data_IF_921130039185
#
_entry.id   IF_921130039185
#
_cell.length_a   1.000
_cell.length_b   1.000
_cell.length_c   1.000
_cell.angle_alpha   90.00
_cell.angle_beta   90.00
_cell.angle_gamma   90.00
#
_symmetry.space_group_name_H-M   'P 1'
#
loop_
_entity.id
_entity.type
_entity.pdbx_description
1 polymer ?
#
# COMPACT_ATOMS: atom_id res chain seq x y z
N UNK A 1 4.75 -16.22 29.29
CA UNK A 1 4.53 -15.60 28.77
C UNK A 1 2.73 -15.53 28.99
N UNK A 2 2.10 -14.23 29.40
CA UNK A 2 0.24 -14.51 29.21
C UNK A 2 0.10 -14.72 27.56
N UNK A 3 -0.34 -16.09 26.95
CA UNK A 3 -0.98 -16.43 25.47
C UNK A 3 -2.22 -15.33 24.97
N UNK A 4 -2.78 -14.84 26.20
CA UNK A 4 -3.59 -13.72 25.40
C UNK A 4 -3.19 -12.44 25.65
N UNK A 5 -1.91 -11.85 26.04
CA UNK A 5 -1.47 -10.81 25.64
C UNK A 5 -0.77 -10.62 24.54
N UNK A 6 -0.55 -11.67 24.28
CA UNK A 6 0.43 -11.78 22.79
C UNK A 6 -0.99 -11.46 22.18
N UNK A 7 -1.87 -12.93 21.80
CA UNK A 7 -3.00 -12.57 20.85
C UNK A 7 -3.57 -11.00 21.12
N UNK A 8 -4.06 -10.44 22.00
CA UNK A 8 -4.26 -8.99 21.18
C UNK A 8 -3.85 -7.83 20.66
N UNK A 9 -2.09 -8.01 21.29
CA UNK A 9 -1.09 -7.44 20.44
C UNK A 9 -0.88 -7.72 18.93
N UNK A 10 -1.02 -9.29 18.47
CA UNK A 10 -0.99 -9.55 17.41
C UNK A 10 -2.04 -9.12 16.31
N UNK A 11 -3.62 -8.76 16.91
CA UNK A 11 -4.89 -8.80 16.44
C UNK A 11 -4.46 -7.35 16.32
N UNK A 12 -3.97 -6.28 16.86
CA UNK A 12 -4.07 -4.69 16.93
C UNK A 12 -2.81 -4.79 16.15
N UNK A 13 -1.57 -5.45 15.83
CA UNK A 13 -1.06 -5.35 14.29
C UNK A 13 -1.67 -5.57 13.01
N UNK A 14 -2.34 -6.74 13.33
CA UNK A 14 -3.15 -6.63 11.70
C UNK A 14 -4.15 -5.98 11.37
N UNK A 15 -4.76 -5.40 12.49
CA UNK A 15 -5.71 -3.99 12.16
C UNK A 15 -5.04 -2.63 11.08
N UNK A 16 -4.00 -2.56 11.83
CA UNK A 16 -2.80 -1.60 11.76
C UNK A 16 -2.55 -1.98 9.88
N UNK A 17 -2.32 -2.90 9.98
CA UNK A 17 -1.69 -3.64 8.68
C UNK A 17 -2.81 -3.47 7.91
N UNK A 18 -4.15 -4.14 7.88
CA UNK A 18 -5.54 -3.88 7.05
C UNK A 18 -5.75 -2.61 6.76
N UNK A 19 -5.82 -1.48 7.84
CA UNK A 19 -5.70 0.04 7.78
C UNK A 19 -4.59 0.79 6.29
N UNK A 20 -3.78 0.23 6.95
CA UNK A 20 -2.70 0.41 5.29
C UNK A 20 -3.10 -0.34 4.50
N UNK A 21 -3.30 -1.40 3.83
CA UNK A 21 -3.76 -2.42 2.90
C UNK A 21 -5.13 -1.59 2.29
N UNK A 22 -5.81 -1.20 3.01
CA UNK A 22 -7.06 -0.71 2.57
C UNK A 22 -6.25 1.15 1.87
N UNK A 23 -5.29 1.62 2.55
CA UNK A 23 -4.83 3.00 2.26
C UNK A 23 -4.09 2.89 0.16
N UNK A 24 -3.44 1.62 -0.36
CA UNK A 24 -3.12 1.74 -1.28
C UNK A 24 -4.09 1.37 -2.54
N UNK A 25 -5.47 1.52 -2.26
CA UNK A 25 -6.59 1.87 -3.12
C UNK A 25 -6.93 3.08 -3.46
N UNK A 26 -5.90 4.21 -2.86
CA UNK A 26 -6.91 5.56 -2.31
C UNK A 26 -6.61 6.09 -3.86
N UNK A 27 -5.49 5.97 -4.63
CA UNK A 27 -5.38 6.49 -6.12
C UNK A 27 -6.13 6.32 -6.87
N UNK A 28 -6.17 4.61 -6.75
CA UNK A 28 -7.48 4.06 -7.80
C UNK A 28 -9.28 4.77 -7.87
N UNK A 29 -9.22 4.43 -6.38
CA UNK A 29 -10.39 4.88 -6.09
C UNK A 29 -11.09 6.76 -6.65
N UNK A 30 -9.98 8.14 -5.77
CA UNK A 30 -9.57 8.84 -6.91
C UNK A 30 -10.23 8.79 -8.16
N UNK A 31 -9.25 7.97 -9.26
CA UNK A 31 -9.00 8.08 -10.51
C UNK A 31 -10.72 7.20 -11.05
N UNK A 32 -11.31 6.45 -10.93
CA UNK A 32 -12.09 5.96 -10.85
C UNK A 32 -13.39 6.92 -10.50
N UNK A 33 -13.87 7.76 -9.20
CA UNK A 33 -14.31 8.84 -9.05
C UNK A 33 -14.24 9.35 -10.18
N UNK A 34 -13.29 10.19 -10.42
CA UNK A 34 -13.02 11.48 -11.02
C UNK A 34 -12.94 11.20 -12.97
N UNK A 35 -12.98 10.15 -12.95
CA UNK A 35 -12.48 9.98 -14.59
C UNK A 35 -13.13 10.54 -15.66
N UNK A 36 -14.03 10.97 -15.51
CA UNK A 36 -14.83 11.86 -16.63
C UNK A 36 -15.40 13.29 -16.00
N UNK A 37 -14.11 13.97 -15.14
CA UNK A 37 -14.54 15.15 -14.47
C UNK A 37 -13.83 16.16 -15.38
N UNK A 38 -14.57 16.80 -16.15
CA UNK A 38 -13.92 17.84 -17.17
C UNK A 38 -13.07 18.35 -16.46
N UNK A 39 -12.44 19.24 -15.32
CA UNK A 39 -11.37 19.92 -14.51
C UNK A 39 -10.32 19.13 -15.31
N UNK A 40 -9.70 17.65 -14.91
CA UNK A 40 -9.04 16.90 -14.95
C UNK A 40 -8.59 16.47 -16.62
N UNK A 41 -9.84 16.26 -17.14
CA UNK A 41 -9.97 16.23 -18.20
C UNK A 41 -9.14 17.03 -19.74
N UNK A 42 -9.63 18.39 -19.72
CA UNK A 42 -9.47 19.23 -20.85
C UNK A 42 -8.41 20.55 -19.79
N UNK A 43 -6.68 21.14 -20.43
CA UNK A 43 -6.03 21.75 -19.98
C UNK A 43 -6.37 23.45 -19.75
N UNK A 44 -7.48 23.60 -20.60
CA UNK A 44 -7.79 25.08 -20.99
C UNK A 44 -8.66 25.98 -19.73
N UNK A 45 -7.74 26.05 -19.14
CA UNK A 45 -7.51 27.40 -18.18
C UNK A 45 -7.06 26.81 -16.59
N UNK A 46 -6.44 27.80 -16.10
CA UNK A 46 -5.91 27.58 -15.14
C UNK A 46 -6.19 28.57 -13.70
N UNK A 47 -7.71 29.35 -14.29
CA UNK A 47 -7.99 30.30 -13.50
C UNK A 47 -9.36 29.43 -12.59
N UNK A 48 -9.57 27.91 -12.88
CA UNK A 48 -10.46 27.50 -11.59
C UNK A 48 -9.98 26.70 -10.68
N UNK A 49 -10.45 27.47 -9.42
CA UNK A 49 -10.33 26.90 -7.96
C UNK A 49 -10.37 25.44 -8.01
N UNK A 50 -11.44 24.91 -8.56
CA UNK A 50 -12.15 23.57 -8.22
C UNK A 50 -11.06 22.56 -8.95
N UNK A 51 -10.73 23.00 -10.14
CA UNK A 51 -9.28 22.04 -10.70
C UNK A 51 -7.97 22.16 -9.99
N UNK A 52 -7.67 23.10 -9.43
CA UNK A 52 -6.79 23.27 -8.43
C UNK A 52 -6.41 22.18 -7.35
N UNK A 53 -7.61 21.97 -6.69
CA UNK A 53 -8.35 21.28 -5.74
C UNK A 53 -8.31 20.02 -5.92
N UNK A 54 -8.64 19.51 -7.51
CA UNK A 54 -8.98 18.31 -7.76
C UNK A 54 -7.24 17.62 -8.10
N UNK A 55 -6.60 18.41 -8.70
CA UNK A 55 -5.03 17.93 -8.65
C UNK A 55 -4.50 17.95 -7.34
N UNK A 56 -4.60 18.73 -6.23
CA UNK A 56 -3.84 18.43 -5.28
C UNK A 56 -4.35 17.17 -4.08
N UNK A 57 -5.92 16.86 -4.40
CA UNK A 57 -6.69 15.60 -3.77
C UNK A 57 -6.16 14.29 -5.11
N UNK A 58 -5.55 14.62 -6.19
CA UNK A 58 -5.01 13.56 -6.38
C UNK A 58 -3.79 13.39 -6.24
N UNK A 59 -3.12 13.96 -5.94
CA UNK A 59 -1.54 13.94 -5.67
C UNK A 59 -1.37 13.50 -4.02
N UNK A 60 -2.40 14.08 -3.28
CA UNK A 60 -2.61 13.56 -2.01
C UNK A 60 -2.85 12.18 -2.03
N UNK A 61 -3.79 11.58 -3.05
CA UNK A 61 -4.25 10.30 -2.67
C UNK A 61 -3.15 9.54 -3.48
N UNK A 62 -2.34 9.92 -4.52
CA UNK A 62 -1.33 9.11 -5.10
C UNK A 62 -0.20 9.34 -3.91
N UNK A 63 0.34 10.02 -3.26
CA UNK A 63 1.24 10.26 -2.04
C UNK A 63 0.84 9.08 -0.92
N UNK A 64 -0.59 9.31 -0.69
CA UNK A 64 -0.82 8.34 0.05
C UNK A 64 -0.39 6.96 -0.10
N UNK A 65 -1.05 6.91 -0.96
CA UNK A 65 -0.89 5.30 -1.90
C UNK A 65 0.54 4.69 -1.65
N UNK A 66 1.47 6.12 -2.47
CA UNK A 66 2.72 4.97 -2.40
C UNK A 66 3.58 5.32 -0.90
N UNK A 67 3.22 5.78 0.15
CA UNK A 67 3.70 5.54 1.27
C UNK A 67 2.64 4.44 1.82
N UNK A 68 1.51 4.06 1.99
CA UNK A 68 1.09 2.65 2.18
C UNK A 68 1.88 1.81 1.25
N UNK A 69 2.01 1.48 0.31
CA UNK A 69 2.83 0.26 -0.14
C UNK A 69 4.30 0.21 0.14
N UNK A 70 4.80 1.51 0.51
CA UNK A 70 6.31 1.49 0.86
C UNK A 70 6.44 0.67 2.80
N UNK A 71 5.32 1.13 3.46
CA UNK A 71 5.19 0.29 4.37
C UNK A 71 4.91 -0.77 4.59
N UNK A 72 4.20 -1.60 3.71
CA UNK A 72 3.59 -2.70 3.88
C UNK A 72 4.90 -3.48 3.28
N UNK A 73 5.47 -2.85 2.11
CA UNK A 73 7.07 -3.58 2.00
C UNK A 73 7.71 -3.52 2.88
N UNK A 74 7.85 -2.70 4.10
CA UNK A 74 8.75 -2.57 5.17
C UNK A 74 8.01 -4.14 6.65
N UNK A 75 6.88 -3.83 6.19
CA UNK A 75 6.18 -4.94 7.03
C UNK A 75 6.77 -6.21 6.78
N UNK A 76 6.93 -6.50 5.19
CA UNK A 76 7.03 -7.96 4.64
C UNK A 76 8.42 -8.44 4.96
N UNK A 77 9.26 -7.30 5.51
CA UNK A 77 10.83 -7.76 5.44
C UNK A 77 11.07 -8.69 6.90
N UNK A 78 11.01 -9.46 7.41
CA UNK A 78 11.79 -10.47 8.22
C UNK A 78 12.92 -9.75 9.01
N UNK A 79 12.32 -9.57 10.47
CA UNK A 79 13.58 -8.89 11.66
C UNK A 79 15.02 -9.74 11.31
N UNK A 80 15.29 -10.96 11.37
CA UNK A 80 16.55 -11.56 10.95
C UNK A 80 16.93 -11.17 9.52
N UNK A 81 16.55 -10.93 8.60
CA UNK A 81 17.04 -10.01 7.81
C UNK A 81 17.96 -8.67 7.73
N UNK A 82 16.91 -8.34 8.84
CA UNK A 82 17.59 -6.37 9.11
C UNK A 82 19.16 -6.14 9.30
N UNK A 83 19.62 -7.65 9.56
CA UNK A 83 21.16 -7.19 10.48
C UNK A 83 22.08 -7.25 9.16
N UNK A 84 22.24 -5.92 8.99
CA UNK A 84 23.12 -5.82 7.55
C UNK A 84 22.70 -5.56 6.23
N UNK A 85 21.87 -4.68 5.69
CA UNK A 85 21.47 -5.19 3.95
C UNK A 85 22.24 -4.23 3.45
N UNK A 86 23.42 -4.66 2.52
CA UNK A 86 24.00 -3.91 1.61
C UNK A 86 22.95 -3.33 0.76
N UNK A 87 21.91 -2.90 1.05
CA UNK A 87 20.72 -2.54 -0.26
C UNK A 87 20.21 -1.09 0.37
N UNK A 88 20.63 -0.31 1.37
CA UNK A 88 20.28 0.68 1.58
C UNK A 88 18.97 0.68 2.89
N UNK A 89 18.52 -0.68 3.11
CA UNK A 89 17.01 -0.33 3.68
C UNK A 89 17.73 -0.12 5.70
N UNK A 90 16.83 0.01 6.40
CA UNK A 90 17.27 0.77 7.62
C UNK A 90 16.67 -0.53 8.53
N UNK A 91 17.77 -0.63 9.46
CA UNK A 91 17.86 -1.71 10.40
C UNK A 91 16.37 -2.01 11.34
N UNK A 92 15.96 -3.15 10.85
CA UNK A 92 14.15 -2.97 11.70
C UNK A 92 14.62 -2.74 13.21
N UNK A 93 13.84 -1.72 13.45
CA UNK A 93 13.95 -1.70 15.57
C UNK A 93 13.03 -2.42 16.15
N UNK A 94 13.25 -2.62 17.56
CA UNK A 94 12.29 -3.64 18.25
C UNK A 94 11.19 -2.97 18.11
N UNK A 95 10.88 -1.67 17.57
CA UNK A 95 9.44 -0.98 17.85
C UNK A 95 8.55 -0.78 16.53
N UNK A 96 9.67 -1.40 15.31
CA UNK A 96 8.94 -1.98 14.28
C UNK A 96 7.79 -3.09 13.78
N UNK A 97 6.89 -2.72 13.68
CA UNK A 97 5.38 -3.84 13.57
C UNK A 97 6.15 -4.57 11.96
N UNK A 98 6.18 -5.62 12.16
CA UNK A 98 6.92 -6.99 11.01
C UNK A 98 5.96 -8.01 10.94
N UNK A 99 5.74 -8.67 9.64
CA UNK A 99 5.29 -10.21 9.72
C UNK A 99 5.98 -10.91 10.86
N UNK A 100 7.15 -11.35 11.18
CA UNK A 100 7.80 -12.14 11.71
C UNK A 100 7.53 -11.96 13.20
N UNK A 101 7.14 -10.68 13.32
CA UNK A 101 6.12 -10.42 14.97
C UNK A 101 4.76 -11.75 15.11
N UNK A 102 4.25 -12.15 13.91
CA UNK A 102 3.59 -13.31 13.61
C UNK A 102 4.17 -14.86 13.56
N UNK A 103 5.62 -14.89 13.05
CA UNK A 103 6.15 -16.20 13.20
C UNK A 103 6.25 -16.16 11.24
N UNK A 104 5.66 -15.17 10.47
CA UNK A 104 6.29 -15.30 9.50
C UNK A 104 7.45 -14.61 9.01
N UNK A 105 8.37 -15.59 8.60
CA UNK A 105 9.76 -15.74 8.11
C UNK A 105 10.17 -15.58 6.78
N UNK A 106 8.94 -15.37 5.83
CA UNK A 106 9.54 -15.21 4.06
C UNK A 106 9.57 -14.24 4.32
N UNK A 107 10.71 -13.49 3.17
CA UNK A 107 10.82 -12.46 2.76
C UNK A 107 10.11 -12.13 1.31
N UNK A 108 8.71 -11.54 1.68
CA UNK A 108 8.06 -11.06 0.68
C UNK A 108 7.78 -9.63 0.51
N UNK A 109 8.76 -8.90 0.28
CA UNK A 109 9.30 -7.85 -0.38
C UNK A 109 8.99 -7.60 -1.94
N UNK A 110 7.78 -6.57 -2.75
CA UNK A 110 7.89 -6.69 -3.78
C UNK A 110 8.44 -5.08 -4.33
N UNK A 111 8.79 -4.39 -3.75
CA UNK A 111 9.52 -3.29 -4.43
C UNK A 111 10.58 -3.72 -4.70
N UNK A 112 12.04 -3.26 -5.86
CA UNK A 112 12.29 -3.24 -6.30
C UNK A 112 12.94 -1.42 -5.59
N UNK A 113 14.74 -2.24 -5.59
CA UNK A 113 15.37 -0.79 -5.00
C UNK A 113 15.27 0.65 -5.42
N UNK A 114 14.83 0.49 -6.91
CA UNK A 114 14.39 1.85 -7.47
C UNK A 114 13.21 2.49 -6.80
N UNK A 115 12.86 1.40 -7.11
CA UNK A 115 10.82 1.96 -6.79
C UNK A 115 11.24 2.27 -5.21
N UNK A 116 11.89 1.66 -4.67
CA UNK A 116 11.94 2.44 -2.86
C UNK A 116 12.30 4.01 -2.89
N UNK A 117 13.72 3.65 -3.40
CA UNK A 117 14.21 5.03 -3.84
C UNK A 117 13.62 6.13 -4.33
N UNK A 118 12.63 5.54 -5.02
CA UNK A 118 11.52 6.91 -5.84
C UNK A 118 10.59 7.10 -4.89
N UNK A 119 10.64 6.07 -4.21
CA UNK A 119 8.85 6.56 -3.30
C UNK A 119 9.68 7.08 -1.92
N UNK A 120 10.84 6.90 -1.39
CA UNK A 120 11.29 7.83 -0.50
C UNK A 120 11.69 9.04 -0.99
N UNK A 121 12.29 9.47 -2.38
CA UNK A 121 13.01 10.63 -2.49
C UNK A 121 10.94 11.37 -2.71
N UNK A 122 10.02 10.89 -3.28
CA UNK A 122 8.70 11.53 -3.26
C UNK A 122 8.87 12.29 -1.93
N UNK A 123 8.92 11.25 -0.68
CA UNK A 123 8.42 11.29 0.51
C UNK A 123 9.24 12.55 1.10
N UNK A 124 10.57 12.08 0.73
CA UNK A 124 11.68 13.41 1.39
C UNK A 124 11.44 13.98 0.80
N UNK A 125 10.83 14.38 -0.15
CA UNK A 125 10.93 15.98 -1.50
C UNK A 125 9.52 16.48 -1.51
N UNK A 126 9.47 16.74 0.25
CA UNK A 126 8.37 17.76 0.83
C UNK A 126 10.33 18.81 1.38
N UNK A 127 11.07 18.44 1.09
CA UNK A 127 12.71 19.15 1.08
C UNK A 127 13.16 19.21 -0.08
N UNK A 128 13.08 18.61 -1.09
CA UNK A 128 13.69 19.46 -3.06
C UNK A 128 13.19 20.22 -3.43
N UNK A 129 13.85 21.63 -3.43
CA UNK A 129 13.50 22.35 -4.42
C UNK A 129 12.99 22.14 -5.97
N UNK A 130 12.19 21.82 -6.76
CA UNK A 130 11.56 22.11 -7.87
C UNK A 130 10.64 20.92 -8.45
N UNK A 131 10.41 21.59 -10.07
CA UNK A 131 9.29 20.35 -10.75
C UNK A 131 9.61 18.75 -11.03
N UNK A 132 11.08 19.11 -10.93
CA UNK A 132 11.36 17.31 -11.85
C UNK A 132 10.81 16.24 -10.49
N UNK A 133 9.92 16.35 -9.51
CA UNK A 133 10.21 15.25 -9.09
C UNK A 133 8.13 15.07 -9.27
N UNK A 134 7.79 15.84 -10.06
CA UNK A 134 6.65 15.70 -10.51
C UNK A 134 6.40 14.59 -11.67
N UNK A 135 7.33 14.56 -12.80
CA UNK A 135 7.51 13.86 -14.00
C UNK A 135 7.07 12.39 -13.87
N UNK A 136 7.81 11.14 -12.60
CA UNK A 136 7.76 10.03 -12.57
C UNK A 136 6.20 9.67 -13.01
N UNK A 137 6.40 9.11 -14.22
CA UNK A 137 5.01 8.02 -14.35
C UNK A 137 4.90 6.88 -13.58
N UNK A 138 4.27 7.28 -12.55
CA UNK A 138 3.93 5.99 -11.76
C UNK A 138 3.23 4.87 -12.15
N UNK A 139 3.37 3.50 -12.57
CA UNK A 139 2.55 2.29 -13.07
C UNK A 139 2.21 2.00 -11.30
N UNK A 140 1.13 2.75 -10.89
CA UNK A 140 0.39 2.50 -9.72
C UNK A 140 -0.52 1.05 -9.76
N UNK A 141 -1.14 0.49 -10.71
CA UNK A 141 -1.40 -0.42 -10.93
C UNK A 141 -1.05 -1.66 -10.36
N UNK A 142 0.08 -1.36 -11.01
CA UNK A 142 0.78 -2.85 -10.91
C UNK A 142 1.82 -2.78 -9.95
N UNK A 143 1.97 -1.44 -9.15
CA UNK A 143 2.75 -1.57 -7.87
C UNK A 143 1.90 -2.00 -6.68
N UNK A 144 0.30 -1.67 -7.25
CA UNK A 144 -1.03 -2.14 -5.99
C UNK A 144 -0.73 -4.03 -6.25
N UNK A 145 -1.09 -4.14 -7.69
CA UNK A 145 -1.25 -6.05 -7.84
C UNK A 145 -0.05 -6.65 -7.48
N UNK A 146 1.31 -5.69 -7.42
CA UNK A 146 2.45 -6.69 -6.53
C UNK A 146 2.23 -6.73 -4.84
N UNK A 147 2.07 -5.98 -4.88
CA UNK A 147 1.16 -5.70 -2.98
C UNK A 147 0.09 -6.61 -2.24
N UNK A 148 -0.67 -6.24 -3.24
CA UNK A 148 -1.82 -7.28 -2.55
C UNK A 148 -1.15 -8.91 -2.89
N UNK A 149 -0.64 -9.17 -4.05
CA UNK A 149 -0.26 -10.42 -4.06
C UNK A 149 0.66 -10.87 -2.79
N UNK A 150 1.30 -9.88 -2.28
CA UNK A 150 2.14 -10.93 -1.61
C UNK A 150 1.38 -10.58 0.10
N UNK A 151 0.78 -9.58 0.14
CA UNK A 151 -0.19 -9.28 1.32
C UNK A 151 -0.95 -10.68 1.42
N UNK A 152 -1.80 -11.01 0.03
CA UNK A 152 -2.64 -12.57 0.22
C UNK A 152 -1.86 -13.69 0.64
N UNK A 153 -0.70 -13.74 0.16
CA UNK A 153 -0.05 -14.88 1.12
C UNK A 153 0.60 -14.97 1.92
N UNK A 154 0.85 -13.42 2.75
CA UNK A 154 0.63 -13.45 4.43
C UNK A 154 -0.60 -14.05 4.91
N UNK A 155 -1.68 -12.89 4.82
CA UNK A 155 -3.18 -13.27 5.20
C UNK A 155 -3.49 -14.80 5.06
N UNK A 156 -3.31 -15.45 4.19
CA UNK A 156 -3.48 -17.20 3.74
C UNK A 156 -2.44 -17.66 4.83
N UNK A 157 -1.10 -17.05 4.64
CA UNK A 157 -0.39 -18.02 6.11
C UNK A 157 -1.04 -17.69 7.74
N UNK A 158 -1.39 -16.71 7.90
CA UNK A 158 -2.13 -16.62 9.32
C UNK A 158 -2.95 -16.99 9.85
N UNK A 159 -4.30 -16.94 8.57
CA UNK A 159 -5.25 -17.58 8.42
C UNK A 159 -4.74 -19.38 8.66
N UNK A 160 -3.92 -19.94 8.31
CA UNK A 160 -3.63 -21.19 8.44
C UNK A 160 -2.72 -21.54 9.90
N UNK A 161 -1.95 -20.43 10.15
CA UNK A 161 -1.19 -21.36 11.35
C UNK A 161 -1.64 -20.66 12.80
N UNK A 162 -2.52 -19.67 12.70
CA UNK A 162 -3.20 -19.48 13.95
C UNK A 162 -4.69 -19.44 13.72
N UNK A 163 -4.99 -20.43 13.06
CA UNK A 163 -6.49 -21.38 13.09
C UNK A 163 -7.06 -21.58 14.31
N UNK A 164 -6.78 -21.61 15.85
CA UNK A 164 -6.79 -21.78 17.21
C UNK A 164 -7.35 -20.72 17.63
N UNK A 165 -6.42 -19.67 17.01
CA UNK A 165 -6.72 -18.14 17.60
C UNK A 165 -7.77 -16.97 16.74
N UNK A 166 -9.17 -17.29 17.25
CA UNK A 166 -10.35 -16.74 16.66
C UNK A 166 -10.13 -15.70 16.08
N UNK A 167 -10.05 -14.78 17.40
CA UNK A 167 -10.03 -13.30 16.99
C UNK A 167 -8.71 -12.64 15.74
N UNK A 168 -7.39 -13.53 16.04
CA UNK A 168 -6.45 -13.37 14.84
C UNK A 168 -7.05 -13.69 13.56
N UNK A 169 -7.19 -15.13 13.48
CA UNK A 169 -7.72 -15.53 12.21
C UNK A 169 -8.85 -15.22 11.27
N UNK A 170 -9.86 -14.60 12.47
CA UNK A 170 -11.13 -13.43 11.96
C UNK A 170 -10.53 -12.44 11.22
N UNK A 171 -9.45 -11.54 11.97
CA UNK A 171 -9.10 -10.49 11.35
C UNK A 171 -8.45 -10.53 9.93
N UNK A 172 -7.57 -11.77 10.18
CA UNK A 172 -6.76 -12.04 8.64
C UNK A 172 -8.02 -12.28 7.81
N UNK A 173 -8.96 -13.06 7.82
CA UNK A 173 -9.83 -13.62 7.05
C UNK A 173 -10.59 -12.19 6.27
N UNK A 174 -10.74 -11.55 7.09
CA UNK A 174 -11.84 -10.06 7.05
C UNK A 174 -10.61 -9.32 6.00
N UNK A 175 -9.77 -9.02 6.72
CA UNK A 175 -8.59 -8.60 5.85
C UNK A 175 -8.53 -9.06 4.23
N UNK A 176 -8.26 -9.97 4.34
CA UNK A 176 -8.07 -10.63 2.93
C UNK A 176 -9.38 -10.22 1.73
N UNK A 177 -10.40 -10.95 2.84
CA UNK A 177 -11.88 -11.11 1.88
C UNK A 177 -11.98 -9.79 1.37
N UNK A 178 -12.03 -8.58 2.52
CA UNK A 178 -12.00 -6.67 1.85
C UNK A 178 -11.10 -6.51 1.04
N UNK A 179 -9.75 -6.71 1.25
CA UNK A 179 -8.72 -6.67 -0.15
C UNK A 179 -8.90 -7.22 -1.47
N UNK A 180 -9.54 -8.49 -1.42
CA UNK A 180 -9.52 -9.05 -2.43
C UNK A 180 -10.80 -8.47 -3.49
N UNK A 181 -11.82 -7.87 -2.55
CA UNK A 181 -13.12 -7.70 -3.03
C UNK A 181 -13.26 -6.50 -3.72
N UNK A 182 -11.79 -5.27 -3.20
CA UNK A 182 -11.56 -3.69 -3.63
C UNK A 182 -10.60 -4.13 -4.89
N UNK A 183 -9.90 -5.30 -4.48
CA UNK A 183 -8.85 -5.12 -6.06
C UNK A 183 -9.75 -5.68 -6.89
N UNK A 184 -10.55 -6.40 -6.91
CA UNK A 184 -11.42 -6.99 -8.28
C UNK A 184 -12.28 -5.80 -8.82
N UNK A 185 -12.95 -5.26 -7.66
CA UNK A 185 -13.74 -4.19 -8.42
C UNK A 185 -12.94 -3.13 -8.82
N UNK A 186 -12.04 -2.43 -8.73
CA UNK A 186 -10.95 -1.76 -8.83
C UNK A 186 -10.09 -1.91 -10.22
N UNK A 187 -10.25 -3.07 -10.10
CA UNK A 187 -9.53 -3.59 -11.47
C UNK A 187 -10.57 -3.88 -12.67
N UNK A 188 -12.09 -4.53 -12.34
CA UNK A 188 -13.19 -4.30 -13.20
C UNK A 188 -13.22 -3.07 -13.71
N UNK A 189 -13.41 -2.09 -13.05
CA UNK A 189 -13.95 -0.78 -13.33
C UNK A 189 -12.52 0.20 -14.23
N UNK A 190 -11.42 -0.33 -14.11
CA UNK A 190 -10.25 -0.10 -15.13
C UNK A 190 -10.22 -0.67 -16.39
N UNK A 191 -10.81 -2.11 -16.55
CA UNK A 191 -10.61 -2.77 -18.02
C UNK A 191 -11.92 -2.11 -18.47
N UNK A 192 -13.34 -1.79 -17.75
CA UNK A 192 -14.40 -0.94 -18.75
C UNK A 192 -13.83 0.14 -19.18
N UNK A 193 -13.09 0.61 -18.64
CA UNK A 193 -12.33 2.04 -18.79
C UNK A 193 -11.58 1.66 -20.12
N UNK A 194 -10.94 1.25 -20.15
CA UNK A 194 -9.88 0.41 -21.22
C UNK A 194 -10.71 0.37 -22.68
N UNK A 195 -11.38 -0.45 -22.36
CA UNK A 195 -12.79 -0.58 -23.68
C UNK A 195 -13.03 0.28 -23.77
N UNK A 196 -13.68 1.05 -23.33
CA UNK A 196 -14.76 2.37 -23.45
C UNK A 196 -13.65 3.95 -24.46
N UNK A 197 -12.34 3.75 -24.66
CA UNK A 197 -11.65 4.26 -25.21
C UNK A 197 -10.84 3.99 -26.77
N UNK A 198 -11.56 2.76 -27.34
CA UNK A 198 -11.15 2.34 -28.62
C UNK A 198 -12.47 2.26 -29.79
#
# INVERSE_FOLDING_TARGET
MNSQEDESTLVAHLEYFSDRLLRVFSHSFFTIEFQNDKDLCHPDSIKDCRRLMLHVIRDACLNETLIALRDIDDFLVPRECSSRNEKGRTKARASDLLASDFGYLENKTFLSASERTDINQLIAHTTKRGPEVYQQNWDVWELVSKCVSQCSSFLDWVEQQHKSHFLLFTAALNCRVTTRKIYEAVHAARDDHQTSQV
#
